data_IF_910442681125
#
_entry.id   IF_910442681125
#
_cell.length_a   1.000
_cell.length_b   1.000
_cell.length_c   1.000
_cell.angle_alpha   90.00
_cell.angle_beta   90.00
_cell.angle_gamma   90.00
#
_symmetry.space_group_name_H-M   'P 1'
#
loop_
_entity.id
_entity.type
_entity.pdbx_description
1 polymer ?
#
# COMPACT_ATOMS: atom_id res chain seq x y z
N UNK A 1 -27.48 20.67 -18.00
CA UNK A 1 -26.58 21.35 -17.49
C UNK A 1 -27.04 20.88 -15.90
N UNK A 2 -25.88 19.81 -15.03
CA UNK A 2 -26.41 19.10 -14.06
C UNK A 2 -27.12 20.07 -13.02
N UNK A 3 -27.09 19.56 -11.90
CA UNK A 3 -27.26 20.69 -10.45
C UNK A 3 -26.34 20.13 -9.45
N UNK A 4 -25.34 21.56 -9.11
CA UNK A 4 -24.50 21.74 -8.48
C UNK A 4 -24.37 20.58 -7.57
N UNK A 5 -25.31 20.51 -6.48
CA UNK A 5 -25.69 19.75 -5.04
C UNK A 5 -25.33 18.89 -5.43
N UNK A 6 -26.12 17.98 -6.60
CA UNK A 6 -25.98 16.23 -6.73
C UNK A 6 -24.80 16.29 -7.34
N UNK A 7 -24.19 16.83 -8.04
CA UNK A 7 -22.38 16.48 -8.55
C UNK A 7 -21.37 16.52 -7.78
N UNK A 8 -21.86 17.67 -6.96
CA UNK A 8 -20.82 17.46 -4.93
C UNK A 8 -21.19 16.11 -4.70
N UNK A 9 -22.68 16.13 -4.10
CA UNK A 9 -23.36 14.53 -3.40
C UNK A 9 -22.59 13.29 -4.01
N UNK A 10 -22.63 13.22 -5.31
CA UNK A 10 -22.41 11.95 -5.76
C UNK A 10 -20.68 11.66 -5.83
N UNK A 11 -20.05 12.60 -6.22
CA UNK A 11 -18.15 13.32 -6.11
C UNK A 11 -17.96 12.86 -4.68
N UNK A 12 -18.50 13.06 -3.81
CA UNK A 12 -18.25 13.11 -2.30
C UNK A 12 -18.58 11.55 -1.86
N UNK A 13 -19.43 10.98 -2.57
CA UNK A 13 -19.95 9.19 -2.59
C UNK A 13 -18.98 8.76 -3.11
N UNK A 14 -18.11 8.73 -4.31
CA UNK A 14 -16.87 8.55 -4.88
C UNK A 14 -15.52 8.57 -3.89
N UNK A 15 -15.50 9.44 -3.52
CA UNK A 15 -14.34 9.66 -2.83
C UNK A 15 -14.42 8.81 -1.52
N UNK A 16 -15.66 8.68 -0.54
CA UNK A 16 -15.84 8.09 0.08
C UNK A 16 -15.37 6.85 0.26
N UNK A 17 -15.93 6.26 -1.50
CA UNK A 17 -15.70 4.56 -1.41
C UNK A 17 -14.55 4.25 -1.81
N UNK A 18 -13.56 5.13 -2.30
CA UNK A 18 -12.46 4.84 -3.00
C UNK A 18 -11.50 3.58 -2.24
N UNK A 19 -11.40 2.91 -2.93
CA UNK A 19 -10.72 1.34 -2.56
C UNK A 19 -9.09 1.65 -3.56
N UNK A 20 -7.73 0.40 -2.86
CA UNK A 20 -7.09 -0.03 -3.81
C UNK A 20 -7.32 -0.17 -5.54
N UNK A 21 -8.43 0.21 -5.96
CA UNK A 21 -8.67 -0.40 -7.38
C UNK A 21 -8.33 0.71 -8.47
N UNK A 22 -7.63 0.73 -9.07
CA UNK A 22 -7.02 1.44 -10.19
C UNK A 22 -8.84 1.99 -10.88
N UNK A 23 -9.62 0.81 -11.07
CA UNK A 23 -10.82 1.02 -11.89
C UNK A 23 -11.68 2.12 -10.95
N UNK A 24 -11.67 2.03 -9.78
CA UNK A 24 -12.00 2.99 -8.74
C UNK A 24 -11.46 4.60 -9.06
N UNK A 25 -10.43 4.85 -8.92
CA UNK A 25 -10.02 5.92 -9.16
C UNK A 25 -9.97 6.74 -10.52
N UNK A 26 -9.93 5.20 -11.71
CA UNK A 26 -10.25 6.38 -13.04
C UNK A 26 -12.13 6.30 -13.29
N UNK A 27 -12.97 6.03 -12.73
CA UNK A 27 -14.12 6.24 -12.66
C UNK A 27 -14.80 7.87 -11.89
N UNK A 28 -14.03 7.41 -10.94
CA UNK A 28 -13.82 9.10 -10.20
C UNK A 28 -13.24 10.22 -11.07
N UNK A 29 -11.88 10.12 -11.51
CA UNK A 29 -11.35 10.57 -12.15
C UNK A 29 -11.88 11.69 -13.58
N UNK A 30 -12.79 10.16 -14.11
CA UNK A 30 -13.38 10.77 -15.51
C UNK A 30 -14.98 11.12 -15.02
N UNK A 31 -15.34 11.12 -14.02
CA UNK A 31 -16.61 11.55 -13.30
C UNK A 31 -16.39 13.15 -12.96
N UNK A 32 -15.14 13.86 -12.26
CA UNK A 32 -14.36 14.85 -12.35
C UNK A 32 -14.37 15.68 -13.84
N UNK A 33 -13.88 15.15 -14.68
CA UNK A 33 -13.59 15.34 -15.99
C UNK A 33 -14.82 15.59 -16.89
N UNK A 34 -15.58 15.13 -16.73
CA UNK A 34 -17.41 15.27 -17.15
C UNK A 34 -17.75 16.34 -17.23
N UNK A 35 -17.73 16.83 -15.18
CA UNK A 35 -18.37 18.33 -14.81
C UNK A 35 -16.92 18.63 -14.48
N UNK A 36 -15.89 19.22 -15.62
CA UNK A 36 -14.74 20.25 -15.66
C UNK A 36 -15.27 21.80 -15.26
N UNK A 37 -16.82 21.89 -15.30
CA UNK A 37 -17.12 23.43 -15.38
C UNK A 37 -17.35 23.64 -13.64
N UNK A 38 -17.46 22.90 -12.69
CA UNK A 38 -17.78 22.79 -11.66
C UNK A 38 -16.15 22.65 -10.68
N UNK A 39 -14.61 22.22 -11.06
CA UNK A 39 -13.44 21.95 -11.09
C UNK A 39 -13.30 22.19 -9.04
N UNK A 40 -13.54 23.51 -9.22
CA UNK A 40 -13.31 23.78 -7.85
C UNK A 40 -13.90 23.68 -7.02
N UNK A 41 -15.32 23.49 -7.24
CA UNK A 41 -15.83 22.74 -5.63
C UNK A 41 -15.52 21.12 -5.46
N UNK A 42 -15.69 20.98 -7.05
CA UNK A 42 -14.92 19.14 -6.70
C UNK A 42 -13.78 19.24 -5.94
N UNK A 43 -12.53 20.00 -6.48
CA UNK A 43 -11.55 19.97 -6.11
C UNK A 43 -11.66 20.23 -4.13
N UNK A 44 -12.41 21.32 -3.98
CA UNK A 44 -13.20 21.64 -2.83
C UNK A 44 -13.68 20.40 -1.85
N UNK A 45 -14.23 19.43 -2.35
CA UNK A 45 -14.68 18.54 -2.12
C UNK A 45 -13.90 17.15 -1.86
N UNK A 46 -12.47 17.13 -2.18
CA UNK A 46 -11.34 16.40 -2.55
C UNK A 46 -10.85 16.67 -0.92
N UNK A 47 -10.36 18.05 -0.80
CA UNK A 47 -10.17 18.53 0.34
C UNK A 47 -11.26 18.35 1.65
N UNK A 48 -11.95 18.42 1.35
CA UNK A 48 -13.29 18.11 2.95
C UNK A 48 -12.95 16.26 2.92
N UNK A 49 -12.99 15.90 2.48
CA UNK A 49 -12.56 14.19 2.72
C UNK A 49 -11.74 13.65 3.40
N UNK A 50 -10.44 14.68 2.62
CA UNK A 50 -9.22 14.49 3.01
C UNK A 50 -9.17 14.71 4.82
N UNK A 51 -9.71 15.94 5.18
CA UNK A 51 -10.05 16.56 6.42
C UNK A 51 -11.06 16.51 7.51
N UNK A 52 -12.06 15.63 6.76
CA UNK A 52 -13.13 14.98 7.74
C UNK A 52 -12.67 13.92 8.63
N UNK A 53 -12.46 14.49 10.00
CA UNK A 53 -12.47 13.24 11.19
C UNK A 53 -11.38 12.54 11.28
N UNK A 54 -10.99 12.85 12.47
CA UNK A 54 -9.53 12.74 12.54
C UNK A 54 -8.80 10.93 12.27
N UNK A 55 -9.45 9.75 12.76
CA UNK A 55 -8.77 8.46 12.65
C UNK A 55 -9.97 7.52 11.92
N UNK A 56 -10.99 7.61 11.34
CA UNK A 56 -11.94 6.19 11.19
C UNK A 56 -10.93 5.57 9.55
N UNK A 57 -10.32 6.84 9.31
CA UNK A 57 -10.22 7.26 7.13
C UNK A 57 -8.86 7.03 7.25
N UNK A 58 -7.93 6.59 7.91
CA UNK A 58 -6.49 6.61 7.36
C UNK A 58 -6.67 5.61 5.81
N UNK A 59 -7.10 4.48 5.86
CA UNK A 59 -6.65 3.89 4.65
C UNK A 59 -7.57 4.62 3.18
N UNK A 60 -8.84 5.29 3.47
CA UNK A 60 -9.53 5.98 2.46
C UNK A 60 -8.57 7.12 2.21
N UNK A 61 -7.93 8.13 2.84
CA UNK A 61 -6.90 9.02 2.43
C UNK A 61 -5.77 8.55 1.84
N UNK A 62 -5.24 7.79 1.89
CA UNK A 62 -4.28 7.04 1.18
C UNK A 62 -5.14 6.45 -0.19
N UNK A 63 -5.99 6.15 -0.50
CA UNK A 63 -7.15 5.24 -1.66
C UNK A 63 -7.11 7.33 -2.18
N UNK A 64 -7.55 8.21 -1.67
CA UNK A 64 -7.26 9.47 -2.37
C UNK A 64 -5.88 9.77 -2.78
N UNK A 65 -5.16 9.96 -1.61
CA UNK A 65 -3.79 10.07 -2.54
C UNK A 65 -3.44 9.60 -3.53
N UNK A 66 -3.17 8.27 -3.73
CA UNK A 66 -3.41 7.42 -5.49
C UNK A 66 -3.88 7.70 -6.34
N UNK A 67 -5.58 8.42 -6.08
CA UNK A 67 -6.86 8.49 -6.61
C UNK A 67 -6.09 10.29 -7.60
N UNK A 68 -5.81 10.87 -6.64
CA UNK A 68 -4.63 12.13 -7.02
C UNK A 68 -3.59 11.80 -8.32
N UNK A 69 -2.78 11.41 -8.05
CA UNK A 69 -1.99 10.52 -8.88
C UNK A 69 -2.30 10.30 -10.66
N UNK A 70 -3.80 9.52 -10.14
CA UNK A 70 -4.29 9.20 -11.59
C UNK A 70 -4.85 10.20 -12.18
N UNK A 71 -5.58 11.23 -11.39
CA UNK A 71 -6.46 12.38 -11.72
C UNK A 71 -5.45 13.01 -12.27
N UNK A 72 -3.77 13.35 -11.64
CA UNK A 72 -3.24 13.95 -12.28
C UNK A 72 -2.83 13.66 -14.32
N UNK A 73 -2.57 12.41 -13.72
CA UNK A 73 -2.02 11.84 -15.02
C UNK A 73 -3.09 11.98 -16.00
N UNK A 74 -4.39 11.89 -15.60
CA UNK A 74 -5.68 11.74 -16.62
C UNK A 74 -5.65 13.71 -17.16
N UNK A 75 -5.70 14.21 -16.36
CA UNK A 75 -5.85 15.20 -16.66
C UNK A 75 -4.45 16.44 -17.72
N UNK A 76 -3.71 16.07 -17.64
CA UNK A 76 -2.11 16.36 -17.99
C UNK A 76 -2.16 15.67 -19.66
N UNK A 77 -3.26 14.69 -20.03
CA UNK A 77 -3.36 14.25 -21.24
C UNK A 77 -4.11 15.33 -21.88
N UNK A 78 -4.27 14.75 -23.63
CA UNK A 78 -5.25 15.69 -24.89
C UNK A 78 -6.91 15.03 -24.06
N UNK A 79 -7.34 16.70 -23.80
CA UNK A 79 -8.56 16.45 -23.59
C UNK A 79 -8.97 16.78 -22.07
N UNK A 80 -7.61 16.74 -21.31
CA UNK A 80 -7.86 17.10 -19.87
C UNK A 80 -8.55 18.49 -19.24
N UNK A 81 -8.23 18.68 -17.83
CA UNK A 81 -8.77 19.93 -17.38
C UNK A 81 -7.54 20.32 -16.52
N UNK A 82 -6.70 21.13 -16.93
CA UNK A 82 -5.34 21.54 -16.28
C UNK A 82 -5.64 21.55 -15.01
N UNK A 83 -6.67 23.31 -14.83
CA UNK A 83 -7.34 23.27 -13.56
C UNK A 83 -7.26 22.82 -12.64
N UNK A 84 -7.48 21.37 -12.60
CA UNK A 84 -6.95 20.45 -11.62
C UNK A 84 -5.21 20.26 -11.43
N UNK A 85 -4.74 19.96 -12.09
CA UNK A 85 -3.25 19.65 -11.92
C UNK A 85 -2.80 20.90 -11.61
N UNK A 86 -3.22 22.57 -11.57
CA UNK A 86 -2.55 23.32 -10.64
C UNK A 86 -3.42 22.89 -9.55
N UNK A 87 -4.35 23.28 -9.43
CA UNK A 87 -4.97 23.06 -8.56
C UNK A 87 -4.55 22.16 -7.09
N UNK A 88 -4.05 20.66 -7.63
CA UNK A 88 -3.02 20.02 -6.71
C UNK A 88 -1.88 20.14 -6.92
N UNK A 89 -0.89 20.67 -7.77
CA UNK A 89 0.25 21.38 -7.26
C UNK A 89 0.37 22.71 -6.02
N UNK A 90 -0.65 23.26 -6.04
CA UNK A 90 -0.80 24.65 -4.73
C UNK A 90 -1.33 23.99 -3.60
N UNK A 91 -2.21 22.97 -3.75
CA UNK A 91 -2.57 22.81 -2.61
C UNK A 91 -1.74 20.90 -2.07
N UNK A 92 -0.80 20.55 -2.55
CA UNK A 92 0.02 19.71 -2.29
C UNK A 92 0.10 19.30 -0.91
N UNK A 93 0.82 20.39 -0.47
CA UNK A 93 1.33 20.68 0.72
C UNK A 93 0.31 20.11 2.25
N UNK A 94 -0.80 21.17 1.44
CA UNK A 94 -1.91 20.73 2.64
C UNK A 94 -2.09 19.31 2.97
N UNK A 95 -2.72 18.61 1.32
CA UNK A 95 -2.85 17.49 1.46
C UNK A 95 -2.09 16.08 1.85
N UNK A 96 -0.67 16.32 1.83
CA UNK A 96 0.48 15.53 2.47
C UNK A 96 -0.11 15.58 3.82
N UNK A 97 -0.03 16.90 4.94
CA UNK A 97 -0.45 16.70 5.57
C UNK A 97 -1.71 16.22 6.22
N UNK A 98 -2.63 16.53 5.74
CA UNK A 98 -3.92 15.92 5.99
C UNK A 98 -4.35 14.05 5.85
N UNK A 99 -3.24 13.79 4.98
CA UNK A 99 -3.53 12.34 4.68
C UNK A 99 -2.13 11.73 5.99
N UNK A 100 -0.83 12.45 6.04
CA UNK A 100 0.02 12.01 6.57
C UNK A 100 0.14 12.18 8.32
N UNK A 101 -1.03 12.19 8.38
CA UNK A 101 -1.24 12.57 10.55
C UNK A 101 -0.82 11.73 11.21
N UNK A 102 -0.49 10.34 10.96
CA UNK A 102 -0.15 9.33 11.51
C UNK A 102 1.26 8.37 10.48
N UNK A 103 2.28 8.18 11.11
CA UNK A 103 3.26 7.27 10.24
C UNK A 103 2.84 6.10 9.32
N UNK A 104 1.85 5.91 9.67
CA UNK A 104 0.65 4.60 8.99
C UNK A 104 1.09 4.99 7.21
N UNK A 105 0.93 6.32 6.91
CA UNK A 105 0.59 6.62 5.26
C UNK A 105 1.97 7.20 4.64
N UNK A 106 2.94 7.58 5.76
CA UNK A 106 3.95 8.33 5.16
C UNK A 106 4.64 7.35 4.17
N UNK A 107 5.21 6.19 3.54
CA UNK A 107 5.46 5.31 2.57
C UNK A 107 4.35 5.49 1.53
N UNK A 108 3.37 5.66 1.46
CA UNK A 108 2.46 6.15 0.36
C UNK A 108 2.32 7.05 0.34
N UNK A 109 2.60 8.50 0.91
CA UNK A 109 3.08 9.94 0.18
C UNK A 109 3.75 9.69 -0.11
N UNK A 110 5.25 8.92 0.13
CA UNK A 110 6.45 9.14 -0.63
C UNK A 110 6.26 8.67 -1.88
N UNK A 111 5.88 7.67 -1.90
CA UNK A 111 5.63 7.27 -3.49
C UNK A 111 4.45 7.57 -4.37
N UNK A 112 3.64 7.91 -3.43
CA UNK A 112 2.89 8.82 -4.85
C UNK A 112 3.12 10.16 -4.86
N UNK A 113 3.86 11.07 -4.01
CA UNK A 113 4.87 12.67 -4.51
C UNK A 113 6.20 11.98 -5.40
N UNK A 114 6.70 10.55 -5.42
CA UNK A 114 8.00 10.72 -6.19
C UNK A 114 7.20 10.19 -7.83
N UNK A 115 5.82 9.49 -7.78
CA UNK A 115 5.53 9.16 -9.18
C UNK A 115 4.58 10.41 -9.68
N UNK A 116 4.35 11.65 -8.72
CA UNK A 116 3.50 12.97 -9.56
C UNK A 116 4.87 13.53 -9.63
N UNK A 117 5.82 13.27 -9.20
CA UNK A 117 7.17 13.72 -9.98
C UNK A 117 7.78 13.59 -10.96
N UNK A 118 7.93 12.22 -11.31
CA UNK A 118 8.43 11.52 -12.46
C UNK A 118 7.25 11.91 -13.69
N UNK A 119 5.84 12.44 -13.21
CA UNK A 119 4.82 12.68 -14.64
C UNK A 119 4.91 13.83 -14.76
N UNK A 120 6.07 14.61 -14.02
CA UNK A 120 6.35 16.04 -13.95
C UNK A 120 4.62 17.06 -13.56
N UNK A 121 4.37 16.67 -12.56
CA UNK A 121 3.21 17.60 -11.76
C UNK A 121 4.40 18.23 -10.63
N UNK A 122 4.83 17.52 -10.20
CA UNK A 122 5.60 18.48 -9.29
C UNK A 122 7.69 18.49 -9.24
N UNK A 123 7.87 19.72 -9.04
CA UNK A 123 8.52 20.35 -9.27
C UNK A 123 9.82 19.47 -8.11
N UNK A 124 11.30 18.89 -8.54
CA UNK A 124 11.99 18.68 -7.42
C UNK A 124 12.30 19.31 -6.24
N UNK A 125 12.16 20.92 -6.14
CA UNK A 125 12.42 21.26 -5.04
C UNK A 125 10.97 21.07 -3.86
N UNK A 126 10.03 20.88 -4.62
CA UNK A 126 8.53 20.57 -3.87
C UNK A 126 8.84 19.15 -3.45
N UNK A 127 9.21 18.25 -4.01
CA UNK A 127 9.64 17.10 -3.48
C UNK A 127 10.44 17.03 -2.48
N UNK A 128 11.42 17.65 -2.58
CA UNK A 128 12.36 17.74 -1.48
C UNK A 128 11.98 18.12 -0.52
N UNK A 129 11.17 19.12 -0.67
CA UNK A 129 10.69 19.76 0.94
C UNK A 129 9.44 18.70 1.65
N UNK A 130 8.97 17.94 0.56
CA UNK A 130 8.04 17.37 1.32
C UNK A 130 9.29 16.18 2.23
N UNK A 131 9.65 15.66 1.01
CA UNK A 131 10.64 14.44 1.87
C UNK A 131 11.69 15.11 3.24
N UNK A 132 11.76 16.27 3.72
CA UNK A 132 12.11 16.62 4.46
C UNK A 132 11.14 16.49 6.00
N UNK A 133 10.32 17.47 5.60
CA UNK A 133 9.12 17.34 6.37
C UNK A 133 8.64 15.81 6.71
N UNK A 134 8.71 14.91 5.97
CA UNK A 134 8.11 13.61 6.15
C UNK A 134 9.10 12.89 7.34
N UNK A 135 10.66 12.90 6.72
CA UNK A 135 11.35 12.55 7.70
C UNK A 135 11.22 13.60 8.99
N UNK A 136 11.51 14.40 9.24
CA UNK A 136 11.15 14.79 10.71
C UNK A 136 9.90 14.55 11.59
N UNK A 137 8.76 14.26 10.64
CA UNK A 137 7.71 13.66 11.15
C UNK A 137 7.74 12.60 11.53
N UNK A 138 8.49 11.50 10.90
CA UNK A 138 9.12 10.09 11.44
C UNK A 138 9.80 10.14 12.42
N UNK A 139 10.88 11.00 12.72
CA UNK A 139 11.80 11.24 13.59
C UNK A 139 10.83 11.40 15.04
N UNK A 140 10.16 11.95 14.37
CA UNK A 140 9.35 12.50 16.16
C UNK A 140 8.58 11.58 16.60
N UNK A 141 7.82 10.53 15.78
CA UNK A 141 6.99 9.97 15.56
C UNK A 141 7.90 8.65 16.44
N UNK A 142 9.13 8.52 15.59
CA UNK A 142 10.34 7.26 16.32
C UNK A 142 10.33 7.42 17.91
N UNK A 143 11.01 8.72 18.17
CA UNK A 143 11.30 9.20 19.53
C UNK A 143 9.91 8.60 20.85
N UNK A 144 8.78 9.33 20.38
CA UNK A 144 7.56 8.62 21.03
C UNK A 144 7.41 7.65 21.08
N UNK A 145 7.72 6.80 19.92
CA UNK A 145 7.62 5.21 20.39
C UNK A 145 8.84 4.44 21.14
N UNK A 146 9.68 5.14 21.34
CA UNK A 146 11.10 5.14 21.55
C UNK A 146 11.24 5.49 23.40
N UNK A 147 10.82 6.72 23.48
CA UNK A 147 10.31 7.38 25.45
C UNK A 147 9.40 6.05 26.09
N UNK A 148 8.38 6.14 25.57
CA UNK A 148 7.51 4.72 26.19
C UNK A 148 7.96 3.26 26.70
N UNK A 149 9.18 3.27 25.59
CA UNK A 149 9.85 1.75 26.19
C UNK A 149 10.66 1.79 27.60
N UNK A 150 11.11 2.97 27.55
CA UNK A 150 12.04 3.52 29.21
C UNK A 150 10.76 3.71 30.30
N UNK A 151 9.19 3.51 29.99
CA UNK A 151 8.56 4.21 31.21
C UNK A 151 7.68 2.77 31.49
N UNK A 152 8.06 1.70 31.20
CA UNK A 152 7.42 0.51 32.08
C UNK A 152 8.64 -0.20 31.59
N UNK A 153 8.84 -0.27 33.42
CA UNK A 153 10.41 -0.43 34.15
C UNK A 153 9.46 -1.78 34.34
N UNK A 154 10.43 -2.98 34.64
CA UNK A 154 10.76 -3.92 35.49
C UNK A 154 9.61 -5.61 35.32
N UNK A 155 10.17 -6.44 34.56
CA UNK A 155 10.25 -8.03 35.34
C UNK A 155 10.80 -8.91 34.41
N UNK A 156 12.03 -9.09 34.63
CA UNK A 156 12.97 -10.76 33.54
C UNK A 156 11.96 -11.26 33.27
N UNK A 157 12.26 -12.13 32.06
CA UNK A 157 11.44 -13.43 31.97
C UNK A 157 12.98 -14.28 32.31
N UNK A 158 12.22 -14.73 32.96
CA UNK A 158 13.16 -16.37 33.72
C UNK A 158 13.54 -17.17 32.46
N UNK A 159 14.90 -17.36 32.26
CA UNK A 159 15.35 -18.57 31.65
C UNK A 159 14.77 -20.05 32.05
N UNK A 160 14.43 -20.35 30.34
CA UNK A 160 13.38 -21.16 30.17
C UNK A 160 14.24 -22.39 29.57
N UNK A 161 14.61 -23.43 30.32
CA UNK A 161 15.76 -24.40 29.97
C UNK A 161 14.70 -25.29 29.88
N UNK A 162 14.07 -26.09 29.11
CA UNK A 162 14.15 -27.31 28.59
C UNK A 162 13.93 -28.84 29.05
N UNK A 163 13.37 -29.36 29.54
CA UNK A 163 13.33 -31.05 29.20
C UNK A 163 12.26 -31.64 28.63
N UNK A 164 12.81 -32.62 28.13
CA UNK A 164 12.24 -33.12 26.99
C UNK A 164 10.95 -34.45 27.63
N UNK A 165 10.06 -34.96 27.00
CA UNK A 165 9.69 -36.49 27.23
C UNK A 165 8.39 -36.26 27.70
N UNK A 166 7.44 -36.70 26.49
CA UNK A 166 6.72 -37.94 26.50
C UNK A 166 4.95 -37.50 27.45
N UNK A 167 4.17 -37.53 26.42
CA UNK A 167 2.37 -38.53 26.48
C UNK A 167 1.82 -38.67 27.74
N UNK A 168 0.36 -37.94 27.43
CA UNK A 168 -0.51 -38.39 27.65
C UNK A 168 -2.07 -37.87 27.64
N UNK A 169 -2.76 -38.73 27.00
CA UNK A 169 -4.25 -38.10 26.83
C UNK A 169 -5.44 -38.28 28.49
N UNK A 170 -6.23 -37.20 28.09
CA UNK A 170 -7.43 -37.52 29.09
C UNK A 170 -8.29 -35.61 29.11
N UNK A 171 -9.83 -36.01 28.45
CA UNK A 171 -10.42 -35.57 28.80
C UNK A 171 -11.47 -35.61 29.64
N UNK A 172 -11.90 -33.92 29.96
CA UNK A 172 -13.08 -33.91 31.36
C UNK A 172 -13.50 -32.60 31.16
N UNK A 173 -15.18 -32.12 31.31
CA UNK A 173 -15.95 -30.73 31.50
C UNK A 173 -16.50 -31.21 32.86
N UNK A 174 -16.16 -29.81 33.69
CA UNK A 174 -17.73 -29.75 34.34
C UNK A 174 -17.34 -28.03 35.42
N UNK A 175 -18.41 -27.09 35.01
CA UNK A 175 -18.69 -26.38 36.23
C UNK A 175 -18.52 -25.51 37.20
N UNK A 176 -19.39 -24.14 37.94
CA UNK A 176 -18.58 -23.10 37.50
C UNK A 176 -18.51 -23.01 39.22
N UNK A 177 -17.52 -22.04 39.71
CA UNK A 177 -17.67 -21.47 41.50
C UNK A 177 -17.46 -20.00 41.28
N UNK A 178 -18.34 -19.05 41.69
CA UNK A 178 -18.43 -17.88 41.55
C UNK A 178 -17.40 -16.96 42.97
N UNK A 179 -17.21 -15.70 42.35
CA UNK A 179 -16.96 -14.38 43.40
C UNK A 179 -15.35 -14.00 43.35
N UNK A 180 -15.42 -13.16 42.39
CA UNK A 180 -14.08 -11.83 42.77
C UNK A 180 -14.19 -11.09 41.38
N UNK A 181 -14.46 -9.87 41.69
CA UNK A 181 -15.11 -8.79 40.64
C UNK A 181 -13.56 -8.33 40.58
N UNK A 182 -12.41 -8.85 40.09
CA UNK A 182 -11.36 -7.53 39.92
C UNK A 182 -11.45 -6.44 39.01
N UNK A 183 -11.59 -5.24 38.80
CA UNK A 183 -11.75 -4.38 37.99
C UNK A 183 -11.13 -4.12 36.85
N UNK A 184 -11.30 -5.26 35.93
CA UNK A 184 -10.31 -5.03 34.66
C UNK A 184 -10.76 -3.67 34.04
N UNK A 185 -9.19 -2.78 34.35
CA UNK A 185 -8.98 -1.42 33.41
C UNK A 185 -9.53 -1.70 31.84
N UNK A 186 -10.23 -0.98 31.72
CA UNK A 186 -10.84 -0.80 30.19
C UNK A 186 -9.34 -0.60 29.11
N UNK A 187 -8.83 -1.43 28.60
CA UNK A 187 -7.83 -1.10 27.82
C UNK A 187 -8.17 -0.54 26.79
N UNK A 188 -8.12 0.62 27.05
CA UNK A 188 -8.68 2.20 25.87
C UNK A 188 -7.82 2.33 24.74
N UNK A 189 -7.71 1.09 24.66
CA UNK A 189 -7.09 1.02 22.53
C UNK A 189 -8.52 0.84 22.15
N UNK A 190 -9.55 1.71 22.24
CA UNK A 190 -10.30 1.65 21.58
C UNK A 190 -10.38 0.80 20.28
N UNK A 191 -10.90 -0.44 20.16
CA UNK A 191 -11.18 -0.80 19.40
C UNK A 191 -11.16 -0.54 17.80
N UNK A 192 -9.87 0.06 17.25
CA UNK A 192 -10.25 -0.13 15.63
C UNK A 192 -11.23 -1.16 15.38
N UNK A 193 -12.23 -1.05 14.62
CA UNK A 193 -13.22 -1.69 14.15
C UNK A 193 -12.12 -2.98 13.65
N UNK A 194 -12.10 -4.21 14.31
CA UNK A 194 -10.97 -5.27 13.66
C UNK A 194 -10.77 -5.14 11.67
N UNK A 195 -12.49 -4.70 11.72
CA UNK A 195 -12.85 -5.04 10.03
C UNK A 195 -11.99 -3.94 9.79
N UNK A 196 -12.04 -2.82 9.85
CA UNK A 196 -11.17 -1.78 9.59
C UNK A 196 -9.79 -1.70 9.09
N UNK A 197 -9.23 -3.20 10.19
CA UNK A 197 -7.70 -2.97 9.97
C UNK A 197 -7.46 -4.18 8.99
N UNK A 198 -8.45 -5.39 9.07
CA UNK A 198 -8.25 -6.61 8.10
C UNK A 198 -8.72 -5.85 6.75
N UNK A 199 -9.37 -4.80 6.33
CA UNK A 199 -9.68 -4.07 5.12
C UNK A 199 -8.33 -3.10 4.57
N UNK A 200 -7.59 -2.62 5.70
CA UNK A 200 -6.24 -2.36 5.26
C UNK A 200 -5.26 -3.25 4.87
N UNK A 201 -5.30 -3.85 5.23
CA UNK A 201 -4.34 -5.37 5.25
C UNK A 201 -4.60 -5.96 3.55
N UNK A 202 -5.89 -6.11 3.67
CA UNK A 202 -6.33 -6.56 2.58
C UNK A 202 -5.58 -5.38 1.02
N UNK A 203 -6.45 -4.54 1.27
CA UNK A 203 -6.04 -3.03 0.51
C UNK A 203 -4.55 -3.17 0.42
N UNK A 204 -3.70 -2.71 1.20
CA UNK A 204 -2.23 -2.93 0.84
C UNK A 204 -1.69 -4.36 0.40
N UNK A 205 -1.96 -5.40 0.45
CA UNK A 205 -1.73 -6.76 -0.06
C UNK A 205 -2.39 -6.78 -1.59
N UNK A 206 -3.33 -6.19 -1.93
CA UNK A 206 -3.76 -6.06 -3.20
C UNK A 206 -3.49 -4.82 -3.99
N UNK A 207 -2.68 -3.68 -3.58
CA UNK A 207 -1.78 -2.99 -3.73
C UNK A 207 -0.06 -2.94 -4.29
N UNK A 208 0.04 -4.29 -2.88
CA UNK A 208 1.55 -4.94 -3.68
C UNK A 208 1.26 -6.15 -4.59
N UNK A 209 0.60 -6.36 -4.80
CA UNK A 209 -0.01 -7.30 -5.48
C UNK A 209 -0.01 -7.13 -6.80
N UNK A 210 -0.48 -5.88 -7.28
CA UNK A 210 -0.39 -5.54 -8.52
C UNK A 210 0.84 -4.75 -8.86
N UNK A 211 1.89 -3.92 -7.72
CA UNK A 211 3.12 -3.40 -8.10
C UNK A 211 3.55 -5.00 -8.45
N UNK A 212 3.46 -6.12 -8.61
CA UNK A 212 4.33 -7.17 -8.47
C UNK A 212 3.82 -7.99 -10.08
N UNK A 213 2.59 -7.56 -10.53
CA UNK A 213 1.95 -8.17 -11.64
C UNK A 213 2.19 -7.86 -12.87
N UNK A 214 3.02 -6.42 -12.98
CA UNK A 214 3.73 -6.16 -14.27
C UNK A 214 5.42 -6.10 -14.10
N UNK A 215 6.31 -6.83 -13.37
CA UNK A 215 7.56 -6.84 -13.04
C UNK A 215 8.31 -7.40 -14.54
N UNK A 216 7.14 -8.60 -14.72
CA UNK A 216 7.88 -9.58 -15.83
C UNK A 216 7.11 -9.32 -16.77
N UNK A 217 6.70 -8.29 -16.99
CA UNK A 217 6.13 -7.89 -18.57
C UNK A 217 6.81 -7.24 -19.29
N UNK A 218 7.49 -7.52 -20.68
CA UNK A 218 8.10 -7.39 -21.49
C UNK A 218 7.98 -6.72 -22.65
N UNK A 219 8.30 -5.48 -23.04
CA UNK A 219 7.62 -4.46 -24.00
C UNK A 219 7.05 -4.84 -25.50
N UNK A 220 7.68 -5.90 -25.72
CA UNK A 220 7.82 -6.77 -27.45
C UNK A 220 8.65 -6.24 -28.22
N UNK A 221 9.85 -5.35 -27.94
CA UNK A 221 10.95 -4.88 -28.34
C UNK A 221 11.85 -5.83 -28.40
N UNK A 222 12.36 -6.37 -29.25
CA UNK A 222 13.61 -7.89 -29.25
C UNK A 222 14.72 -7.13 -28.26
N UNK A 223 14.97 -5.74 -28.96
CA UNK A 223 16.22 -5.07 -28.76
C UNK A 223 16.19 -4.39 -27.77
N UNK A 224 14.99 -3.89 -27.24
CA UNK A 224 15.09 -3.42 -25.97
C UNK A 224 14.75 -4.48 -24.75
N UNK A 225 14.18 -5.43 -25.24
CA UNK A 225 14.48 -6.81 -23.98
C UNK A 225 16.34 -7.18 -23.91
N UNK A 226 16.81 -7.54 -25.21
CA UNK A 226 18.28 -7.97 -25.04
C UNK A 226 19.23 -7.10 -24.11
N UNK A 227 19.44 -5.60 -24.27
CA UNK A 227 19.80 -4.38 -24.06
C UNK A 227 19.34 -4.69 -22.00
N UNK A 228 17.68 -5.19 -21.55
CA UNK A 228 17.90 -5.05 -20.41
C UNK A 228 18.42 -6.40 -19.73
N UNK A 229 18.28 -7.49 -20.45
CA UNK A 229 18.72 -8.69 -20.08
C UNK A 229 20.23 -9.00 -20.20
N UNK A 230 20.95 -8.17 -20.72
CA UNK A 230 22.47 -7.38 -20.80
C UNK A 230 22.83 -6.87 -19.47
N UNK A 231 22.56 -5.61 -19.28
CA UNK A 231 22.63 -4.55 -18.02
C UNK A 231 21.82 -5.37 -16.59
N UNK A 232 20.89 -6.11 -16.60
CA UNK A 232 20.20 -6.45 -15.68
C UNK A 232 20.79 -8.14 -15.17
N UNK A 233 21.39 -8.66 -16.03
CA UNK A 233 21.87 -9.90 -16.01
C UNK A 233 22.82 -10.22 -14.96
N UNK A 234 22.78 -11.28 -14.26
CA UNK A 234 23.70 -11.71 -12.74
C UNK A 234 24.73 -12.37 -13.41
N UNK A 235 26.08 -13.06 -12.56
CA UNK A 235 26.61 -13.79 -12.54
C UNK A 235 26.16 -15.07 -12.44
N UNK A 236 26.62 -16.09 -12.93
CA UNK A 236 26.51 -17.57 -12.88
C UNK A 236 26.39 -17.89 -10.98
N UNK A 237 25.95 -18.01 -10.38
CA UNK A 237 25.16 -18.21 -9.01
C UNK A 237 25.35 -19.94 -8.68
N UNK A 238 25.48 -20.55 -7.83
CA UNK A 238 25.40 -22.30 -6.94
C UNK A 238 24.12 -22.70 -7.61
N UNK A 239 22.87 -21.70 -7.63
CA UNK A 239 21.59 -22.14 -7.94
C UNK A 239 21.36 -22.69 -9.84
N UNK A 240 22.36 -21.97 -10.67
CA UNK A 240 22.10 -22.34 -11.79
C UNK A 240 23.25 -23.30 -11.96
N UNK A 241 24.34 -24.09 -11.56
CA UNK A 241 24.90 -25.04 -11.42
C UNK A 241 24.28 -26.30 -11.16
N UNK A 242 23.37 -26.30 -10.23
CA UNK A 242 22.23 -27.28 -9.63
C UNK A 242 21.38 -27.15 -10.53
N UNK A 243 20.85 -26.09 -11.15
CA UNK A 243 19.48 -26.71 -12.36
C UNK A 243 20.18 -27.22 -13.55
N UNK A 244 21.63 -26.36 -13.74
CA UNK A 244 22.58 -27.24 -15.55
C UNK A 244 22.49 -28.90 -14.91
N UNK A 245 22.61 -28.89 -13.66
CA UNK A 245 23.27 -30.96 -13.47
C UNK A 245 21.89 -31.33 -13.84
N UNK A 246 20.65 -30.86 -12.70
CA UNK A 246 19.38 -31.69 -12.80
C UNK A 246 18.78 -31.51 -14.17
N UNK A 247 19.25 -30.45 -15.17
CA UNK A 247 18.75 -30.57 -16.62
C UNK A 247 19.53 -31.56 -17.41
N UNK A 248 20.61 -31.71 -16.80
CA UNK A 248 21.46 -32.59 -17.68
C UNK A 248 21.45 -34.17 -17.22
N UNK A 249 20.97 -34.30 -15.62
CA UNK A 249 20.41 -36.18 -15.45
C UNK A 249 18.79 -35.65 -16.40
N UNK A 250 18.23 -35.15 -16.00
CA UNK A 250 16.54 -35.65 -16.95
C UNK A 250 16.93 -35.80 -18.62
N UNK A 251 18.06 -35.03 -19.01
CA UNK A 251 18.25 -35.30 -20.43
C UNK A 251 18.67 -37.08 -20.83
N UNK A 252 19.74 -36.92 -19.52
CA UNK A 252 20.39 -38.42 -19.81
C UNK A 252 19.06 -39.55 -19.05
N UNK A 253 18.37 -39.18 -18.29
CA UNK A 253 17.04 -40.43 -18.21
C UNK A 253 16.06 -40.69 -19.42
N UNK A 254 16.36 -39.21 -20.16
CA UNK A 254 15.57 -39.52 -21.02
C UNK A 254 15.95 -39.75 -22.57
N UNK A 255 17.29 -39.94 -22.74
CA UNK A 255 18.17 -40.65 -23.59
C UNK A 255 17.96 -42.13 -23.46
N UNK A 256 18.10 -42.55 -22.01
CA UNK A 256 18.18 -43.80 -21.74
C UNK A 256 16.62 -44.51 -22.07
N UNK A 257 15.50 -43.89 -21.70
CA UNK A 257 14.61 -44.22 -21.88
C UNK A 257 13.94 -44.47 -23.73
N UNK A 258 14.35 -43.14 -24.15
CA UNK A 258 14.04 -43.46 -25.57
C UNK A 258 14.85 -44.33 -26.22
N UNK A 259 16.19 -44.72 -25.71
CA UNK A 259 16.77 -46.23 -26.08
C UNK A 259 16.22 -47.10 -25.99
N UNK A 260 15.39 -47.64 -24.62
CA UNK A 260 14.72 -48.65 -24.40
C UNK A 260 13.91 -48.87 -24.50
N UNK A 261 12.52 -48.03 -25.41
CA UNK A 261 11.40 -47.67 -26.02
C UNK A 261 11.19 -47.50 -27.23
N UNK A 262 11.58 -46.74 -28.18
CA UNK A 262 11.81 -46.77 -29.03
C UNK A 262 13.11 -46.53 -30.41
N UNK A 263 13.73 -47.47 -29.56
CA UNK A 263 15.64 -48.20 -30.43
C UNK A 263 15.04 -49.40 -30.64
N UNK A 264 15.00 -49.17 -32.08
CA UNK A 264 15.66 -50.75 -33.00
C UNK A 264 16.70 -50.70 -32.86
#
# INVERSE_FOLDING_TARGET
MADPFEVRMRFTNLLSHLSASAAASIKTAHYALKHRDMDEDLHSCILENLERGSNSNMNNKANIMYFLEHHADLNMKDGGHAGYVEMIRRDILRIVDAVAQSGANVKVVRRVVSGLGEKGVLKAQVITSIETGLKDKEEKLGKLLGDEAEAEGVQDPMEFTAPDGAAQEGSQKATPRTGAERPSKPNGVSKMDKRAIEQRIEEDRERNKRLRESVWAVPGDDEQELDKMWEEGALLGEDEYVIAEEEAEERLQFVSYHRATLGT
#
